data_IF_077195668918
#
_entry.id   IF_077195668918
#
_cell.length_a   1.000
_cell.length_b   1.000
_cell.length_c   1.000
_cell.angle_alpha   90.00
_cell.angle_beta   90.00
_cell.angle_gamma   90.00
#
_symmetry.space_group_name_H-M   'P 1'
#
loop_
_entity.id
_entity.type
_entity.pdbx_description
1 polymer ?
#
# COMPACT_ATOMS: atom_id res chain seq x y z
N UNK A 1 -15.26 -43.85 -39.96
CA UNK A 1 -14.17 -42.65 -41.34
C UNK A 1 -14.03 -41.06 -40.67
N UNK A 2 -13.29 -40.48 -40.26
CA UNK A 2 -12.67 -39.26 -39.93
C UNK A 2 -13.18 -37.47 -39.16
N UNK A 3 -13.16 -37.26 -38.75
CA UNK A 3 -11.49 -36.79 -37.52
C UNK A 3 -11.67 -36.04 -36.84
N UNK A 4 -10.90 -34.77 -36.08
CA UNK A 4 -9.21 -35.63 -35.87
C UNK A 4 -9.70 -35.13 -34.43
N UNK A 5 -8.52 -35.58 -33.11
CA UNK A 5 -7.86 -34.81 -32.06
C UNK A 5 -7.42 -33.62 -32.07
N UNK A 6 -7.31 -32.42 -31.50
CA UNK A 6 -6.56 -31.40 -31.67
C UNK A 6 -5.48 -31.19 -30.73
N UNK A 7 -4.52 -30.97 -31.68
CA UNK A 7 -3.01 -30.61 -31.13
C UNK A 7 -3.07 -30.02 -29.63
N UNK A 8 -2.03 -30.31 -28.91
CA UNK A 8 -1.80 -29.12 -28.01
C UNK A 8 -0.35 -28.60 -28.50
N UNK A 9 -0.57 -27.55 -29.00
CA UNK A 9 1.09 -27.14 -29.55
C UNK A 9 1.22 -25.96 -28.34
N UNK A 10 2.01 -25.83 -27.89
CA UNK A 10 2.75 -24.65 -26.84
C UNK A 10 2.57 -23.49 -27.29
N UNK A 11 1.65 -22.28 -26.47
CA UNK A 11 1.75 -21.19 -26.51
C UNK A 11 2.02 -20.57 -25.19
N UNK A 12 3.23 -20.30 -24.78
CA UNK A 12 3.58 -20.03 -24.18
C UNK A 12 3.37 -18.26 -24.22
N UNK A 13 1.93 -18.03 -23.46
CA UNK A 13 1.76 -17.19 -22.97
C UNK A 13 2.59 -15.83 -22.01
N UNK A 14 3.66 -15.25 -22.85
CA UNK A 14 4.10 -14.13 -22.05
C UNK A 14 3.33 -13.57 -21.09
N UNK A 15 3.50 -13.28 -19.98
CA UNK A 15 2.35 -12.44 -18.88
C UNK A 15 2.97 -11.32 -19.57
N UNK A 16 2.11 -10.45 -20.20
CA UNK A 16 2.14 -8.97 -20.71
C UNK A 16 2.12 -8.65 -19.41
N UNK A 17 2.86 -7.71 -18.34
CA UNK A 17 3.37 -6.86 -17.94
C UNK A 17 2.41 -5.68 -18.19
N UNK A 18 1.23 -5.60 -18.39
CA UNK A 18 0.70 -4.51 -18.32
C UNK A 18 1.88 -3.22 -18.19
N UNK A 19 1.80 -2.95 -19.26
CA UNK A 19 2.71 -1.40 -19.45
C UNK A 19 1.45 -0.22 -18.65
N UNK A 20 1.25 0.31 -17.71
CA UNK A 20 0.52 1.13 -17.61
C UNK A 20 1.04 2.40 -17.44
N UNK A 21 0.66 3.05 -18.91
CA UNK A 21 1.46 4.39 -19.36
C UNK A 21 -0.20 5.21 -18.92
N UNK A 22 0.42 5.33 -17.34
CA UNK A 22 0.04 6.52 -16.70
C UNK A 22 0.77 7.71 -16.87
N UNK A 23 -0.36 8.68 -18.05
CA UNK A 23 0.55 10.01 -18.14
C UNK A 23 1.13 10.43 -16.79
N UNK A 24 2.24 10.28 -16.46
CA UNK A 24 2.87 10.54 -14.91
C UNK A 24 2.54 12.15 -14.96
N UNK A 25 1.43 12.47 -14.49
CA UNK A 25 1.01 13.97 -13.38
C UNK A 25 2.12 13.96 -12.29
N UNK A 26 3.40 13.71 -12.20
CA UNK A 26 4.36 14.20 -11.55
C UNK A 26 5.20 15.22 -11.88
N UNK A 27 4.48 16.35 -10.96
CA UNK A 27 5.67 17.64 -11.56
C UNK A 27 6.91 17.43 -10.89
N UNK A 28 8.17 17.45 -12.12
CA UNK A 28 9.37 17.77 -11.61
C UNK A 28 9.58 18.39 -10.46
N UNK A 29 10.64 17.70 -9.54
CA UNK A 29 11.36 18.01 -8.34
C UNK A 29 11.79 20.31 -8.56
N UNK A 30 11.13 21.16 -7.96
CA UNK A 30 11.51 22.26 -8.09
C UNK A 30 12.92 22.49 -7.50
N UNK A 31 13.76 23.36 -7.42
CA UNK A 31 14.93 23.99 -6.85
C UNK A 31 14.57 23.98 -5.50
N UNK A 32 13.45 24.96 -5.36
CA UNK A 32 13.07 25.35 -3.98
C UNK A 32 12.60 23.88 -2.80
N UNK A 33 12.52 22.96 -3.82
CA UNK A 33 11.99 21.44 -3.04
C UNK A 33 13.21 20.49 -2.61
N UNK A 34 13.75 20.94 -3.52
CA UNK A 34 15.35 20.11 -3.35
C UNK A 34 16.60 21.02 -2.10
N UNK A 35 16.47 22.72 -2.09
CA UNK A 35 16.81 23.02 -0.97
C UNK A 35 16.43 22.70 -0.09
N UNK A 36 14.79 22.80 0.34
CA UNK A 36 14.46 22.04 1.63
C UNK A 36 14.97 20.60 1.89
N UNK A 37 14.82 19.46 0.97
CA UNK A 37 15.62 18.29 1.40
C UNK A 37 17.25 18.26 1.87
N UNK A 38 17.79 19.50 0.78
CA UNK A 38 19.12 19.57 1.71
C UNK A 38 19.33 20.09 3.28
N UNK A 39 18.39 21.25 3.10
CA UNK A 39 18.50 21.74 4.86
C UNK A 39 17.86 20.54 5.52
N UNK A 40 17.05 19.77 5.30
CA UNK A 40 16.53 18.92 6.24
C UNK A 40 17.59 17.49 6.71
N UNK A 41 18.59 17.39 5.28
CA UNK A 41 19.45 16.30 5.81
C UNK A 41 20.79 17.30 6.68
N UNK A 42 21.21 18.26 6.11
CA UNK A 42 21.97 19.39 7.19
C UNK A 42 21.64 19.43 8.92
N UNK A 43 20.40 19.59 8.81
CA UNK A 43 19.93 19.44 10.34
C UNK A 43 20.40 17.92 10.88
N UNK A 44 19.70 17.25 10.39
CA UNK A 44 19.74 15.91 11.18
C UNK A 44 21.27 15.80 11.99
N UNK A 45 21.41 15.53 13.48
CA UNK A 45 22.24 15.30 14.26
C UNK A 45 23.15 14.08 13.84
N UNK A 46 24.59 13.83 13.73
CA UNK A 46 25.13 12.91 13.26
C UNK A 46 25.14 11.50 13.91
N UNK A 47 25.11 12.41 15.47
CA UNK A 47 24.98 11.30 16.37
C UNK A 47 23.17 10.95 16.89
N UNK A 48 22.52 10.71 15.98
CA UNK A 48 21.18 10.15 15.86
C UNK A 48 21.02 9.58 14.45
N UNK A 49 22.37 9.87 13.51
CA UNK A 49 21.60 9.03 12.31
C UNK A 49 21.57 7.40 12.66
N UNK A 50 21.16 6.49 11.79
CA UNK A 50 21.16 5.24 11.47
C UNK A 50 22.13 4.74 10.83
N UNK A 51 23.12 4.31 11.93
CA UNK A 51 24.14 3.99 11.46
C UNK A 51 24.31 2.06 11.40
N UNK A 52 24.57 1.53 10.25
CA UNK A 52 24.24 -0.11 10.42
C UNK A 52 25.25 -0.92 10.57
N UNK A 53 25.21 -2.06 11.38
CA UNK A 53 26.60 -2.79 11.57
C UNK A 53 28.01 -2.79 10.83
N UNK A 54 27.55 -2.35 9.11
CA UNK A 54 28.80 -2.60 8.46
C UNK A 54 29.62 -1.32 8.43
N UNK A 55 29.02 -0.41 9.09
CA UNK A 55 29.50 1.68 9.41
C UNK A 55 28.34 1.97 8.36
N UNK A 56 27.53 2.25 7.47
CA UNK A 56 27.23 2.12 6.36
C UNK A 56 25.87 3.25 7.33
N UNK A 57 25.96 4.21 6.87
CA UNK A 57 24.47 5.33 7.49
C UNK A 57 23.73 5.25 6.32
N UNK A 58 22.30 4.92 6.78
CA UNK A 58 21.48 4.74 6.15
C UNK A 58 20.57 5.82 5.67
N UNK A 59 20.68 7.41 6.59
CA UNK A 59 19.96 8.31 6.15
C UNK A 59 20.98 9.13 4.94
N UNK A 60 22.39 8.93 4.92
CA UNK A 60 23.31 9.29 3.96
C UNK A 60 22.88 8.79 1.96
N UNK A 61 22.56 7.37 2.36
CA UNK A 61 22.13 6.52 1.42
C UNK A 61 21.12 6.98 1.14
N UNK A 62 19.84 7.33 1.66
CA UNK A 62 18.45 8.20 1.30
C UNK A 62 18.71 9.36 1.00
N UNK A 63 19.74 10.33 1.41
CA UNK A 63 19.86 11.55 0.90
C UNK A 63 20.63 11.85 -0.90
N UNK A 64 21.59 10.37 -0.70
CA UNK A 64 21.89 10.58 -2.18
C UNK A 64 21.51 9.99 -3.03
N UNK A 65 20.38 8.71 -3.52
CA UNK A 65 19.24 8.54 -3.84
C UNK A 65 18.10 9.69 -4.32
N UNK A 66 17.74 10.69 -3.08
CA UNK A 66 16.88 11.57 -3.31
C UNK A 66 17.15 12.73 -4.16
N UNK A 67 18.54 13.08 -4.15
CA UNK A 67 19.05 13.86 -5.22
C UNK A 67 19.37 13.37 -6.48
N UNK A 68 19.38 12.24 -6.43
CA UNK A 68 19.46 11.55 -8.04
C UNK A 68 17.73 11.41 -8.59
N UNK A 69 16.55 11.50 -7.77
CA UNK A 69 15.48 11.62 -8.16
C UNK A 69 14.75 12.51 -8.78
N UNK A 70 14.33 12.30 -10.16
CA UNK A 70 13.76 13.70 -11.25
C UNK A 70 11.98 14.11 -10.60
N UNK A 71 11.77 13.27 -10.01
CA UNK A 71 9.90 13.23 -9.36
C UNK A 71 9.89 13.19 -7.37
N UNK A 72 9.23 13.51 -6.86
CA UNK A 72 9.10 13.17 -5.32
C UNK A 72 9.44 11.96 -5.34
N UNK A 73 9.42 11.37 -4.19
CA UNK A 73 9.63 9.74 -4.01
C UNK A 73 9.65 9.68 -2.43
N UNK A 74 9.57 8.93 -1.81
CA UNK A 74 9.57 8.56 -0.15
C UNK A 74 10.95 8.47 0.45
N UNK A 75 12.15 9.09 -0.73
CA UNK A 75 13.73 9.26 0.28
C UNK A 75 13.29 10.31 0.76
N UNK A 76 12.73 11.83 0.54
CA UNK A 76 12.51 12.80 0.16
C UNK A 76 12.11 13.57 1.75
N UNK A 77 11.32 12.38 2.26
CA UNK A 77 10.81 12.16 3.80
C UNK A 77 11.74 11.27 4.67
N UNK A 78 12.84 10.85 4.10
CA UNK A 78 13.79 9.99 5.14
C UNK A 78 13.35 8.64 4.74
N UNK A 79 12.13 8.14 4.59
CA UNK A 79 10.99 7.01 4.94
C UNK A 79 11.88 5.77 3.92
N UNK A 80 12.41 4.84 4.43
CA UNK A 80 12.97 3.71 3.60
C UNK A 80 12.07 2.55 3.61
N UNK A 81 11.92 1.96 2.36
CA UNK A 81 11.02 0.76 2.04
C UNK A 81 12.12 -0.36 1.65
N UNK A 82 12.72 -1.31 2.44
CA UNK A 82 13.51 -2.49 2.11
C UNK A 82 13.47 -3.15 1.02
N UNK A 83 12.24 -3.35 0.69
CA UNK A 83 11.69 -4.44 -0.56
C UNK A 83 11.71 -3.51 -1.87
N UNK A 84 11.78 -2.26 -1.99
CA UNK A 84 12.02 -1.29 -3.00
C UNK A 84 13.46 -1.63 -3.81
N UNK A 85 12.85 -2.14 -5.28
CA UNK A 85 14.33 -2.41 -5.90
C UNK A 85 15.39 -1.42 -5.60
N UNK A 86 14.76 -0.05 -5.82
CA UNK A 86 16.07 0.51 -5.81
C UNK A 86 17.13 0.51 -4.52
N UNK A 87 17.07 0.06 -3.25
CA UNK A 87 18.04 -0.13 -2.35
C UNK A 87 18.76 -1.44 -2.59
N UNK A 88 18.33 -2.40 -3.46
CA UNK A 88 18.87 -3.41 -3.70
C UNK A 88 20.76 -3.28 -4.11
N UNK A 89 20.76 -2.24 -4.90
CA UNK A 89 22.20 -1.59 -5.64
C UNK A 89 22.32 -0.82 -4.60
N UNK A 90 21.96 0.04 -3.80
CA UNK A 90 22.39 0.42 -2.58
C UNK A 90 23.25 -0.14 -1.22
N UNK A 91 22.25 -1.26 -0.57
CA UNK A 91 22.61 -2.53 0.55
C UNK A 91 23.01 -3.17 0.42
N UNK A 92 23.53 -3.83 0.53
CA UNK A 92 23.85 -5.51 0.29
C UNK A 92 22.52 -6.57 1.27
N UNK A 93 22.33 -7.47 1.04
CA UNK A 93 21.36 -8.48 1.54
C UNK A 93 21.38 -8.11 2.99
N UNK A 94 22.37 -8.24 3.66
CA UNK A 94 22.36 -8.52 5.18
C UNK A 94 22.05 -6.93 5.68
N UNK A 95 22.63 -6.07 5.15
CA UNK A 95 22.34 -4.56 5.34
C UNK A 95 20.84 -4.54 5.33
N UNK A 96 19.74 -4.44 4.66
CA UNK A 96 18.34 -4.46 4.12
C UNK A 96 17.94 -5.36 5.12
N UNK A 97 18.18 -6.75 5.57
CA UNK A 97 17.95 -7.38 6.30
C UNK A 97 17.95 -6.58 7.90
N UNK A 98 19.03 -6.41 8.23
CA UNK A 98 19.40 -5.23 9.82
C UNK A 98 17.86 -4.27 9.71
N UNK A 99 17.94 -3.85 8.49
CA UNK A 99 17.11 -2.24 8.52
C UNK A 99 15.41 -3.05 8.49
N UNK A 100 15.34 -4.15 8.04
CA UNK A 100 13.83 -4.60 7.89
C UNK A 100 13.93 -5.52 9.80
N UNK A 101 13.99 -5.78 10.21
CA UNK A 101 14.37 -5.88 11.84
C UNK A 101 14.57 -4.72 12.69
N UNK A 102 15.06 -3.66 12.73
CA UNK A 102 15.04 -2.67 13.22
C UNK A 102 13.92 -2.30 14.00
N UNK A 103 14.15 -1.65 15.11
CA UNK A 103 12.32 -1.27 15.60
C UNK A 103 11.17 -2.20 15.13
N UNK A 104 11.08 -3.31 14.55
CA UNK A 104 9.92 -4.13 14.59
C UNK A 104 9.21 -4.15 14.74
N UNK A 105 8.01 -3.11 15.37
CA UNK A 105 6.53 -3.07 15.52
C UNK A 105 5.74 -4.07 15.43
N UNK A 106 5.71 -5.48 15.97
CA UNK A 106 4.33 -6.64 15.02
C UNK A 106 3.20 -5.73 15.35
N UNK A 107 2.51 -5.63 13.85
CA UNK A 107 1.15 -5.12 14.04
C UNK A 107 0.19 -6.05 15.15
N UNK A 108 -0.70 -5.69 15.85
CA UNK A 108 -1.50 -6.69 16.74
C UNK A 108 -1.92 -7.90 15.73
N UNK A 109 -2.29 -9.00 15.77
CA UNK A 109 -2.50 -10.37 15.31
C UNK A 109 -4.40 -9.55 15.06
N UNK A 110 -5.00 -10.33 13.44
CA UNK A 110 -6.04 -9.76 12.82
C UNK A 110 -6.41 -10.65 14.37
N UNK A 111 -7.83 -10.20 14.80
CA UNK A 111 -9.33 -11.08 15.71
C UNK A 111 -9.61 -12.56 14.64
N UNK A 112 -9.47 -13.41 15.21
CA UNK A 112 -10.32 -14.84 15.11
C UNK A 112 -11.39 -14.17 14.79
N UNK A 113 -12.14 -13.76 15.43
CA UNK A 113 -13.78 -13.31 14.97
C UNK A 113 -13.99 -12.62 14.00
N UNK A 114 -12.89 -11.49 13.63
CA UNK A 114 -12.81 -10.98 11.90
C UNK A 114 -12.56 -11.74 11.09
N UNK A 115 -11.52 -12.45 11.15
CA UNK A 115 -10.82 -13.43 10.20
C UNK A 115 -11.67 -14.46 9.61
N UNK A 116 -12.40 -15.00 10.76
CA UNK A 116 -13.56 -16.01 10.32
C UNK A 116 -14.94 -15.56 9.56
N UNK A 117 -15.17 -13.73 9.72
CA UNK A 117 -15.77 -13.27 9.48
C UNK A 117 -15.71 -13.18 8.16
N UNK A 118 -14.46 -12.86 7.70
CA UNK A 118 -14.02 -12.25 6.25
C UNK A 118 -13.48 -13.42 5.76
N UNK A 119 -13.59 -14.61 6.12
CA UNK A 119 -13.43 -15.90 5.10
C UNK A 119 -15.00 -16.67 5.05
N UNK A 120 -16.06 -15.62 5.22
CA UNK A 120 -17.31 -16.52 4.63
C UNK A 120 -17.14 -16.30 3.58
N UNK A 121 -16.68 -14.83 3.05
CA UNK A 121 -16.81 -14.43 1.47
C UNK A 121 -15.98 -15.06 0.73
N UNK A 122 -15.05 -15.78 0.96
CA UNK A 122 -14.09 -16.52 0.08
C UNK A 122 -14.41 -16.98 -1.07
N UNK A 123 -15.78 -17.99 -0.77
CA UNK A 123 -16.32 -18.52 -1.85
C UNK A 123 -17.57 -17.92 -2.68
N UNK A 124 -17.71 -16.28 -2.63
CA UNK A 124 -18.40 -15.88 -3.41
C UNK A 124 -17.52 -15.39 -4.91
N UNK A 125 -18.44 -15.44 -5.85
CA UNK A 125 -17.75 -15.31 -7.17
C UNK A 125 -17.72 -14.38 -7.88
N UNK A 126 -18.92 -13.49 -7.51
CA UNK A 126 -19.82 -11.94 -8.04
C UNK A 126 -19.62 -10.98 -6.94
N UNK A 127 -19.83 -10.33 -7.68
CA UNK A 127 -20.33 -9.02 -6.53
C UNK A 127 -21.51 -8.68 -6.21
N UNK A 128 -22.76 -9.46 -7.07
CA UNK A 128 -23.78 -9.53 -6.50
C UNK A 128 -24.04 -10.30 -5.24
N UNK A 129 -23.18 -11.69 -4.99
CA UNK A 129 -23.32 -12.27 -4.28
C UNK A 129 -22.94 -12.09 -3.01
N UNK A 130 -21.74 -10.83 -3.16
CA UNK A 130 -21.04 -10.36 -1.82
C UNK A 130 -22.21 -9.11 -1.13
N UNK A 131 -22.67 -8.62 -2.13
CA UNK A 131 -23.26 -7.89 -1.71
C UNK A 131 -24.63 -8.31 -0.65
N UNK A 132 -25.31 -9.58 -1.81
CA UNK A 132 -26.30 -9.81 -0.86
C UNK A 132 -25.97 -10.17 0.32
N UNK A 133 -24.70 -10.91 0.57
CA UNK A 133 -24.03 -11.44 2.08
C UNK A 133 -23.47 -10.69 2.91
N UNK A 134 -23.23 -9.90 2.64
CA UNK A 134 -22.75 -8.44 3.37
C UNK A 134 -24.00 -7.88 4.30
N UNK A 135 -25.03 -8.09 3.39
CA UNK A 135 -26.27 -7.60 4.16
C UNK A 135 -27.79 -8.25 5.08
N UNK A 136 -26.83 -9.80 4.59
CA UNK A 136 -27.78 -11.05 5.41
C UNK A 136 -27.96 -10.47 7.49
N UNK A 137 -26.66 -9.97 7.91
CA UNK A 137 -26.67 -9.72 9.07
C UNK A 137 -26.14 -8.08 9.09
N UNK A 138 -26.76 -7.51 10.36
CA UNK A 138 -26.55 -6.22 10.61
C UNK A 138 -25.64 -6.51 12.04
N UNK A 139 -24.39 -5.80 12.16
CA UNK A 139 -23.69 -5.98 13.46
C UNK A 139 -23.69 -4.48 14.03
N UNK A 140 -23.85 -4.94 15.63
CA UNK A 140 -23.78 -3.79 16.31
C UNK A 140 -22.79 -2.70 16.39
N UNK A 141 -23.22 -1.52 16.48
CA UNK A 141 -21.51 -0.50 16.38
C UNK A 141 -20.61 -0.41 17.79
N UNK A 142 -21.35 -0.55 19.12
CA UNK A 142 -20.66 -0.47 20.39
C UNK A 142 -20.30 -1.93 20.85
N UNK A 143 -20.70 -2.99 20.13
CA UNK A 143 -20.68 -4.39 20.72
C UNK A 143 -19.41 -4.83 19.62
N UNK A 144 -19.94 -5.03 18.24
CA UNK A 144 -19.28 -5.80 17.16
C UNK A 144 -18.87 -4.73 16.32
N UNK A 145 -17.93 -3.91 17.03
CA UNK A 145 -17.86 -2.38 15.72
C UNK A 145 -16.80 -2.87 14.95
N UNK A 146 -15.64 -3.83 15.10
CA UNK A 146 -14.35 -4.76 13.90
C UNK A 146 -15.77 -5.40 13.16
N UNK A 147 -16.36 -5.38 13.40
CA UNK A 147 -17.48 -6.55 11.85
C UNK A 147 -18.52 -5.62 11.06
N UNK A 148 -18.76 -4.60 12.17
CA UNK A 148 -19.91 -3.67 11.69
C UNK A 148 -18.31 -2.41 11.08
N UNK A 149 -17.30 -2.07 10.96
CA UNK A 149 -16.84 -1.33 10.52
C UNK A 149 -16.38 -2.41 9.13
N UNK A 150 -15.98 -3.43 9.56
CA UNK A 150 -15.39 -4.63 8.05
C UNK A 150 -16.29 -4.93 6.96
N UNK A 151 -17.84 -4.57 7.55
CA UNK A 151 -19.03 -4.82 7.04
C UNK A 151 -19.14 -3.59 5.75
N UNK A 152 -19.25 -2.24 6.56
CA UNK A 152 -19.32 -1.31 6.31
C UNK A 152 -18.23 -0.51 4.97
N UNK A 153 -16.83 -1.19 4.96
CA UNK A 153 -16.08 -1.27 4.46
C UNK A 153 -16.36 -2.00 3.23
N UNK A 154 -16.26 -3.10 3.58
CA UNK A 154 -16.56 -3.87 2.28
C UNK A 154 -17.62 -3.84 1.09
N UNK A 155 -19.14 -3.28 1.81
CA UNK A 155 -20.08 -2.66 1.13
C UNK A 155 -19.88 -1.80 0.02
N UNK A 156 -18.56 -0.52 0.99
CA UNK A 156 -18.25 0.79 -0.08
C UNK A 156 -17.76 0.37 -0.98
N UNK A 157 -16.53 -0.75 -0.81
CA UNK A 157 -15.53 -1.04 -2.08
C UNK A 157 -16.58 -1.64 -2.98
N UNK A 158 -17.57 -2.70 -2.60
CA UNK A 158 -18.22 -3.38 -3.75
C UNK A 158 -19.31 -2.12 -4.45
N UNK A 159 -19.72 -1.32 -3.70
CA UNK A 159 -20.30 0.08 -4.57
C UNK A 159 -19.45 0.54 -5.91
N UNK A 160 -18.01 0.65 -5.16
CA UNK A 160 -17.11 1.12 -6.50
C UNK A 160 -17.30 0.37 -7.42
N UNK A 161 -16.91 -0.74 -7.73
CA UNK A 161 -17.32 -2.24 -8.32
C UNK A 161 -18.48 -1.98 -9.29
N UNK A 162 -19.63 -2.12 -8.28
CA UNK A 162 -20.80 -1.51 -9.61
C UNK A 162 -21.00 -0.32 -10.05
N UNK A 163 -20.83 0.48 -9.71
CA UNK A 163 -20.15 1.82 -10.72
C UNK A 163 -19.41 2.48 -11.17
N UNK A 164 -18.51 1.35 -11.42
CA UNK A 164 -17.31 1.31 -12.41
C UNK A 164 -16.24 2.33 -12.56
N UNK A 165 -16.43 2.79 -11.18
CA UNK A 165 -15.15 3.39 -10.14
C UNK A 165 -13.72 3.52 -10.42
N UNK A 166 -13.51 1.81 -10.18
CA UNK A 166 -12.26 0.97 -10.74
C UNK A 166 -12.72 0.16 -12.12
N UNK A 167 -11.39 0.18 -12.88
CA UNK A 167 -10.19 0.65 -12.61
C UNK A 167 -9.95 2.47 -12.29
N UNK A 168 -9.25 3.02 -12.18
CA UNK A 168 -8.68 4.21 -11.68
C UNK A 168 -7.93 4.67 -13.17
N UNK A 169 -8.74 5.93 -13.59
CA UNK A 169 -8.09 6.46 -14.86
C UNK A 169 -7.53 7.79 -14.73
N UNK A 170 -8.70 8.72 -14.47
CA UNK A 170 -8.33 10.35 -13.92
C UNK A 170 -9.01 10.68 -13.20
N UNK A 171 -8.78 10.48 -11.58
CA UNK A 171 -9.45 10.57 -10.48
C UNK A 171 -7.87 11.30 -9.60
N UNK A 172 -8.63 12.10 -9.24
CA UNK A 172 -7.32 12.92 -8.03
C UNK A 172 -7.02 12.64 -6.87
N UNK A 173 -6.16 12.21 -6.58
CA UNK A 173 -5.45 11.72 -5.09
C UNK A 173 -6.89 12.14 -4.41
N UNK A 174 -7.53 13.64 -4.06
CA UNK A 174 -8.13 13.71 -3.16
C UNK A 174 -9.85 12.82 -2.99
N UNK A 175 -9.77 12.10 -4.60
CA UNK A 175 -10.71 11.10 -5.00
C UNK A 175 -10.67 10.09 -4.56
N UNK A 176 -9.00 9.68 -4.86
CA UNK A 176 -8.98 8.54 -4.19
C UNK A 176 -9.02 7.92 -2.82
N UNK A 177 -8.58 9.28 -1.65
CA UNK A 177 -8.75 9.28 -0.48
C UNK A 177 -10.26 9.42 0.47
N UNK A 178 -11.27 10.41 -0.42
CA UNK A 178 -12.33 10.43 -0.06
C UNK A 178 -13.33 9.11 -0.67
N UNK A 179 -12.94 8.30 -1.58
CA UNK A 179 -13.24 7.20 -1.63
C UNK A 179 -13.15 5.58 -2.15
N UNK A 180 -12.31 5.55 -2.27
CA UNK A 180 -11.31 4.41 -2.09
C UNK A 180 -10.72 4.61 -0.21
N UNK A 181 -9.94 5.55 0.12
CA UNK A 181 -9.01 4.78 1.25
C UNK A 181 -9.85 5.28 2.70
N UNK A 182 -11.25 6.06 2.73
CA UNK A 182 -12.64 6.49 3.24
C UNK A 182 -12.53 5.52 4.64
N UNK A 183 -12.38 4.45 3.79
CA UNK A 183 -12.35 3.52 5.36
C UNK A 183 -11.21 3.28 6.39
N UNK A 184 -10.72 4.01 6.09
CA UNK A 184 -9.55 3.94 7.02
C UNK A 184 -9.65 5.28 8.22
N UNK A 185 -10.45 6.10 7.81
CA UNK A 185 -10.84 7.15 8.65
C UNK A 185 -11.67 6.53 10.04
N UNK A 186 -12.37 5.98 9.16
CA UNK A 186 -13.40 5.40 9.83
C UNK A 186 -12.98 4.10 10.83
N UNK A 187 -11.87 3.49 10.54
CA UNK A 187 -11.23 2.28 11.20
C UNK A 187 -10.92 2.73 12.52
N UNK A 188 -11.28 4.05 13.27
CA UNK A 188 -10.97 4.08 14.95
C UNK A 188 -12.13 5.15 15.11
N UNK A 189 -13.65 4.91 14.73
CA UNK A 189 -14.51 5.94 15.41
C UNK A 189 -15.10 5.37 16.62
N UNK A 190 -14.45 3.99 17.28
CA UNK A 190 -14.92 3.20 18.10
C UNK A 190 -13.73 4.12 19.37
N UNK A 191 -12.47 4.60 18.44
CA UNK A 191 -11.15 4.73 20.24
C UNK A 191 -11.89 6.39 20.29
N UNK A 192 -12.05 6.09 21.51
CA UNK A 192 -12.10 8.29 21.95
C UNK A 192 -10.27 8.52 22.40
N UNK A 193 -10.19 8.69 21.06
CA UNK A 193 -8.31 9.88 20.71
C UNK A 193 -8.90 11.13 21.56
N UNK A 194 -8.03 11.15 22.83
CA UNK A 194 -7.90 12.72 24.05
C UNK A 194 -7.04 13.42 23.15
N UNK A 195 -7.29 14.23 22.48
CA UNK A 195 -6.93 15.53 21.67
C UNK A 195 -6.40 16.20 22.68
N UNK A 196 -5.32 15.90 22.94
CA UNK A 196 -4.82 17.26 24.44
C UNK A 196 -3.52 17.92 23.28
#
# INVERSE_FOLDING_TARGET
MDAPIPNYNSNNESVSTSNSNLSTRSVPLTPVFINKFRATYASLADQKKWVLKTGKVVEDEIFQFGLQCQYEHHAHSFIITPDDPVWKSRFTADELKEIRSKNSNPLPPCSDTLLSYLNTFTDSKTVDELIKRTRKRHFDFDEEFDLDWAQQSMQSALRLFKSHYIPLTDQSEADIIRRIWYFIDTAFDNVSIDVR
#
